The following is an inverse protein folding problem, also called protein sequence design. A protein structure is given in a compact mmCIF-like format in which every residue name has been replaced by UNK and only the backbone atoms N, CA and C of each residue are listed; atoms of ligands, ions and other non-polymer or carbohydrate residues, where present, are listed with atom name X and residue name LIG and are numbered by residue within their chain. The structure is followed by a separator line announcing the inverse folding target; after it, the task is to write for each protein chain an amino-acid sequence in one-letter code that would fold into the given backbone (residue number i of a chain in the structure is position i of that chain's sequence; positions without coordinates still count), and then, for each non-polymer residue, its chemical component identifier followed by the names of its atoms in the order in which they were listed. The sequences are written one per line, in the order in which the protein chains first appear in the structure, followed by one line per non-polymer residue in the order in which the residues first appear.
data_IF_522080064934
#
_entry.id   IF_522080064934
#
_cell.length_a   1.000
_cell.length_b   1.000
_cell.length_c   1.000
_cell.angle_alpha   90.00
_cell.angle_beta   90.00
_cell.angle_gamma   90.00
#
_symmetry.space_group_name_H-M   'P 1'
#
loop_
_entity.id
_entity.type
_entity.pdbx_description
1 polymer ?
#
# COMPACT_ATOMS: atom_id res chain seq x y z
N UNK A 1 47.11 11.87 30.98
CA UNK A 1 46.51 11.73 30.07
C UNK A 1 46.98 11.52 28.87
N UNK A 2 46.60 10.20 28.36
CA UNK A 2 47.32 9.74 27.04
C UNK A 2 46.08 9.70 25.81
N UNK A 3 46.11 10.14 25.01
CA UNK A 3 45.48 10.11 23.92
C UNK A 3 44.53 8.63 23.67
N UNK A 4 43.59 8.30 23.34
CA UNK A 4 43.11 7.20 23.29
C UNK A 4 43.00 6.49 21.52
N UNK A 5 43.89 5.48 20.95
CA UNK A 5 44.07 4.94 20.10
C UNK A 5 42.14 4.35 19.53
N UNK A 6 41.53 4.32 18.37
CA UNK A 6 40.41 4.48 18.22
C UNK A 6 40.83 2.70 17.69
N UNK A 7 39.52 1.88 18.21
CA UNK A 7 39.79 0.29 17.65
C UNK A 7 39.49 0.36 16.20
N UNK A 8 39.77 -0.88 15.39
CA UNK A 8 39.07 -1.07 13.76
C UNK A 8 37.66 -1.09 13.78
N UNK A 9 37.37 -0.72 12.85
CA UNK A 9 35.72 -1.47 12.53
C UNK A 9 35.53 -2.79 12.65
N UNK A 10 35.06 -3.60 13.24
CA UNK A 10 34.71 -4.93 13.10
C UNK A 10 34.12 -5.28 12.14
N UNK A 11 34.56 -6.56 11.84
CA UNK A 11 34.35 -6.78 9.93
C UNK A 11 33.04 -7.42 9.97
N UNK A 12 32.18 -7.26 9.20
CA UNK A 12 30.98 -7.99 8.88
C UNK A 12 30.92 -9.52 8.61
N UNK A 13 30.25 -10.24 8.94
CA UNK A 13 30.34 -11.59 8.78
C UNK A 13 29.53 -11.55 7.38
N UNK A 14 30.14 -12.26 6.67
CA UNK A 14 30.23 -12.87 5.57
C UNK A 14 29.32 -13.50 5.59
N UNK A 15 28.08 -13.92 5.41
CA UNK A 15 27.22 -15.17 5.20
C UNK A 15 27.47 -15.88 3.66
N UNK A 16 28.14 -17.12 3.93
CA UNK A 16 28.80 -17.92 3.23
C UNK A 16 27.39 -18.29 2.19
N UNK A 17 27.42 -18.24 0.78
CA UNK A 17 26.76 -18.65 -0.24
C UNK A 17 25.90 -20.15 -0.19
N UNK A 18 23.96 -19.85 -0.23
CA UNK A 18 23.18 -20.81 -0.36
C UNK A 18 23.26 -20.62 -1.86
N UNK A 19 22.84 -21.22 -2.62
CA UNK A 19 22.86 -20.96 -4.23
C UNK A 19 21.57 -21.00 -4.55
N UNK A 20 20.91 -19.94 -4.33
CA UNK A 20 20.00 -19.27 -4.16
C UNK A 20 19.62 -18.48 -5.37
N UNK A 21 17.86 -18.52 -5.48
CA UNK A 21 17.79 -17.57 -7.00
C UNK A 21 18.46 -16.51 -6.97
N UNK A 22 18.54 -15.60 -8.17
CA UNK A 22 19.13 -13.95 -8.06
C UNK A 22 17.47 -13.34 -7.61
N UNK A 23 18.17 -12.85 -6.18
CA UNK A 23 17.36 -11.87 -6.20
C UNK A 23 16.73 -10.94 -6.54
N UNK A 24 15.12 -10.22 -7.04
CA UNK A 24 14.84 -9.12 -7.78
C UNK A 24 15.51 -7.70 -6.77
N UNK A 25 15.83 -7.34 -8.09
CA UNK A 25 16.17 -5.92 -7.39
C UNK A 25 15.75 -5.16 -6.63
N UNK A 26 15.78 -4.08 -6.12
CA UNK A 26 14.78 -3.45 -4.74
C UNK A 26 14.33 -2.47 -5.84
N UNK A 27 12.99 -2.09 -5.34
CA UNK A 27 12.01 -1.21 -6.22
C UNK A 27 11.81 -0.24 -5.56
N UNK A 28 12.24 1.01 -5.96
CA UNK A 28 12.67 2.19 -5.67
C UNK A 28 10.46 2.99 -4.99
N UNK A 29 11.00 3.57 -4.10
CA UNK A 29 9.61 4.44 -3.86
C UNK A 29 9.63 5.25 -4.66
N UNK A 30 8.59 4.87 -5.75
CA UNK A 30 8.05 6.14 -7.04
C UNK A 30 7.44 7.05 -6.67
N UNK A 31 8.02 8.37 -6.47
CA UNK A 31 7.27 9.79 -6.80
C UNK A 31 6.09 9.57 -7.92
N UNK A 32 6.74 9.71 -8.85
CA UNK A 32 5.56 9.98 -10.15
C UNK A 32 4.81 8.98 -10.74
N UNK A 33 4.02 8.37 -9.82
CA UNK A 33 2.85 7.07 -9.79
C UNK A 33 1.25 7.99 -10.21
N UNK A 34 0.96 9.66 -10.59
CA UNK A 34 -0.02 10.19 -10.54
C UNK A 34 0.70 10.69 -12.49
N UNK A 35 -0.55 11.24 -13.02
CA UNK A 35 -0.12 11.80 -14.46
C UNK A 35 0.00 13.30 -14.31
N UNK A 36 1.23 13.61 -14.16
CA UNK A 36 2.17 15.21 -14.05
C UNK A 36 2.39 15.42 -15.63
N UNK A 37 2.21 16.92 -15.86
CA UNK A 37 2.56 17.48 -17.04
C UNK A 37 4.10 18.02 -17.00
N UNK A 38 4.67 18.05 -18.45
CA UNK A 38 6.03 18.86 -18.42
C UNK A 38 7.35 17.91 -17.64
N UNK A 39 7.45 16.65 -17.69
CA UNK A 39 8.49 16.00 -17.30
C UNK A 39 8.95 15.24 -18.22
N UNK A 40 10.28 15.60 -18.67
CA UNK A 40 11.36 15.49 -20.13
C UNK A 40 12.53 14.08 -19.89
N UNK A 41 12.27 13.57 -18.54
CA UNK A 41 13.66 13.04 -18.26
C UNK A 41 13.20 11.64 -18.41
N UNK A 42 12.04 10.92 -19.28
CA UNK A 42 11.09 9.65 -19.01
C UNK A 42 12.42 8.39 -19.97
N UNK A 43 12.27 7.36 -19.45
CA UNK A 43 12.98 6.11 -20.14
C UNK A 43 11.53 5.34 -20.36
N UNK A 44 12.00 4.86 -21.75
CA UNK A 44 11.10 3.80 -22.52
C UNK A 44 11.66 2.31 -22.58
N UNK A 45 11.09 1.15 -22.88
CA UNK A 45 11.46 0.10 -23.58
C UNK A 45 11.58 0.17 -25.29
N UNK A 46 12.77 -0.19 -25.92
CA UNK A 46 13.10 -0.05 -26.81
C UNK A 46 11.91 -0.84 -27.48
N UNK A 47 11.51 -0.43 -28.54
CA UNK A 47 10.36 -1.17 -29.02
C UNK A 47 8.52 -1.19 -28.68
N UNK A 48 8.76 -0.31 -27.57
CA UNK A 48 7.38 -0.89 -26.29
C UNK A 48 7.71 1.25 -26.05
N UNK A 49 6.83 1.93 -26.99
CA UNK A 49 7.04 3.15 -26.41
C UNK A 49 5.90 3.68 -25.36
N UNK A 50 4.72 2.88 -25.14
CA UNK A 50 3.80 3.57 -24.44
C UNK A 50 4.34 2.85 -23.04
N UNK A 51 5.12 2.20 -22.26
CA UNK A 51 5.70 2.36 -21.07
C UNK A 51 6.58 3.30 -20.90
N UNK A 52 6.13 4.57 -20.08
CA UNK A 52 7.20 5.49 -19.06
C UNK A 52 7.47 5.38 -17.85
N UNK A 53 8.78 5.04 -18.00
CA UNK A 53 9.74 4.64 -16.80
C UNK A 53 10.36 6.12 -16.32
N UNK A 54 10.16 6.10 -14.70
CA UNK A 54 10.94 7.46 -14.42
C UNK A 54 12.44 7.17 -13.97
N UNK A 55 13.35 8.37 -13.80
CA UNK A 55 14.68 7.99 -13.86
C UNK A 55 14.92 7.53 -12.48
N UNK A 56 13.94 7.14 -11.59
CA UNK A 56 14.22 6.62 -9.89
C UNK A 56 13.93 4.94 -9.71
N UNK A 57 12.41 4.68 -11.00
CA UNK A 57 12.74 3.39 -10.44
C UNK A 57 13.67 2.96 -12.04
N UNK A 58 14.13 3.82 -12.78
CA UNK A 58 15.20 3.07 -13.79
C UNK A 58 16.21 2.44 -12.99
N UNK A 59 16.76 3.54 -11.87
CA UNK A 59 18.38 3.75 -11.52
C UNK A 59 18.30 2.64 -10.10
N UNK A 60 17.11 2.58 -10.15
CA UNK A 60 16.87 1.63 -9.24
C UNK A 60 16.95 0.18 -9.31
N UNK A 61 16.05 -0.03 -9.80
CA UNK A 61 15.31 -1.69 -10.01
C UNK A 61 15.54 -1.85 -11.48
N UNK A 62 16.20 -1.51 -12.56
CA UNK A 62 16.19 -1.86 -13.89
C UNK A 62 18.07 -1.83 -14.53
N UNK A 63 18.17 -0.20 -14.26
CA UNK A 63 20.06 0.08 -14.83
C UNK A 63 21.10 -0.77 -14.10
N UNK A 64 20.33 -1.58 -12.63
CA UNK A 64 21.59 -2.43 -12.07
C UNK A 64 21.66 -3.99 -12.96
N UNK A 65 20.88 -4.24 -13.76
CA UNK A 65 20.36 -5.43 -14.23
C UNK A 65 21.05 -5.43 -15.90
N UNK A 66 21.03 -6.91 -16.51
CA UNK A 66 21.01 -6.86 -17.91
C UNK A 66 19.81 -6.33 -18.86
N UNK A 67 18.86 -6.42 -18.17
CA UNK A 67 17.90 -5.76 -19.14
C UNK A 67 18.14 -3.77 -19.36
N UNK A 68 18.88 -3.29 -18.73
CA UNK A 68 19.20 -1.68 -19.27
C UNK A 68 19.58 -1.91 -20.66
N UNK A 69 19.90 -2.84 -21.09
CA UNK A 69 20.25 -2.67 -22.80
C UNK A 69 18.46 -2.76 -23.44
N UNK A 70 17.57 -2.90 -22.91
CA UNK A 70 16.86 -2.48 -23.67
C UNK A 70 15.67 -1.71 -23.03
N UNK A 71 16.57 -0.34 -22.59
CA UNK A 71 15.70 0.91 -22.16
C UNK A 71 16.55 1.66 -22.64
N UNK A 72 15.74 2.66 -23.30
CA UNK A 72 16.25 3.68 -24.23
C UNK A 72 15.48 5.46 -23.32
N UNK A 73 16.42 6.66 -23.54
CA UNK A 73 15.60 7.56 -23.38
C UNK A 73 14.71 8.15 -24.15
N UNK A 74 13.37 8.37 -23.29
CA UNK A 74 12.44 8.50 -24.37
C UNK A 74 12.03 10.06 -24.94
N UNK A 75 11.71 9.62 -26.15
CA UNK A 75 11.74 11.37 -26.82
C UNK A 75 10.95 12.13 -26.28
N UNK A 76 11.06 13.40 -26.22
CA UNK A 76 10.34 14.91 -25.33
C UNK A 76 8.54 14.37 -25.55
N UNK A 77 7.98 14.35 -24.44
CA UNK A 77 6.57 14.50 -24.79
C UNK A 77 6.43 16.13 -25.24
N UNK A 78 5.09 16.18 -25.59
CA UNK A 78 4.58 17.36 -25.69
C UNK A 78 3.89 17.92 -24.39
N UNK A 79 4.07 19.42 -24.47
CA UNK A 79 4.02 19.69 -23.02
C UNK A 79 2.86 19.84 -22.39
N UNK A 80 1.66 19.49 -23.30
CA UNK A 80 0.46 19.42 -22.92
C UNK A 80 -0.01 18.09 -22.50
N UNK A 81 0.90 17.16 -22.40
CA UNK A 81 0.85 15.51 -22.44
C UNK A 81 1.04 15.41 -21.04
N UNK A 82 0.33 14.95 -19.94
CA UNK A 82 0.39 14.34 -18.52
C UNK A 82 0.55 13.27 -19.01
N UNK A 83 1.84 12.71 -18.33
CA UNK A 83 2.55 11.42 -17.82
C UNK A 83 3.09 10.51 -16.64
N UNK A 84 2.80 9.39 -16.57
CA UNK A 84 2.73 8.88 -15.15
C UNK A 84 4.10 7.87 -15.57
N UNK A 85 4.74 7.66 -14.41
CA UNK A 85 5.63 6.00 -14.31
C UNK A 85 4.88 4.87 -14.39
N UNK A 86 4.64 3.78 -15.10
CA UNK A 86 4.02 2.77 -15.16
C UNK A 86 4.96 1.44 -14.96
N UNK A 87 5.94 2.03 -14.46
CA UNK A 87 6.38 1.44 -13.01
C UNK A 87 6.69 1.41 -11.64
N UNK A 88 5.39 2.76 -11.28
CA UNK A 88 4.65 2.55 -10.28
C UNK A 88 3.39 1.52 -10.02
N UNK A 89 3.25 1.16 -11.49
CA UNK A 89 1.97 0.37 -11.42
C UNK A 89 2.74 -1.13 -10.88
N UNK A 90 1.86 -1.69 -9.79
CA UNK A 90 2.15 -2.91 -8.69
C UNK A 90 1.62 -3.98 -9.70
N UNK A 91 1.13 -4.29 -10.92
CA UNK A 91 1.08 -5.08 -11.85
C UNK A 91 2.52 -5.16 -12.61
N UNK A 92 2.96 -4.09 -13.27
CA UNK A 92 4.29 -3.81 -14.36
C UNK A 92 5.35 -4.34 -12.96
N UNK A 93 5.30 -3.89 -11.65
CA UNK A 93 6.14 -4.43 -10.69
C UNK A 93 6.52 -6.20 -10.91
N UNK A 94 5.04 -6.67 -10.66
CA UNK A 94 4.96 -8.37 -10.43
C UNK A 94 5.35 -8.71 -11.95
N UNK A 95 4.82 -8.13 -13.23
CA UNK A 95 5.19 -9.40 -14.38
C UNK A 95 7.16 -8.60 -14.38
N UNK A 96 7.60 -7.55 -13.81
CA UNK A 96 9.20 -7.09 -13.97
C UNK A 96 10.07 -8.21 -13.13
N UNK A 97 9.31 -8.47 -11.40
CA UNK A 97 9.53 -9.76 -10.89
C UNK A 97 9.55 -10.98 -11.19
N UNK A 98 8.59 -11.36 -11.65
CA UNK A 98 8.31 -12.87 -12.63
C UNK A 98 9.41 -12.66 -13.38
N UNK A 99 9.73 -11.83 -14.47
CA UNK A 99 10.46 -11.51 -15.58
C UNK A 99 11.84 -11.73 -15.70
N UNK A 100 12.54 -11.21 -14.44
CA UNK A 100 13.52 -11.16 -13.62
C UNK A 100 13.75 -12.68 -13.17
N UNK A 101 13.34 -13.00 -12.17
CA UNK A 101 13.29 -14.09 -11.98
C UNK A 101 13.17 -15.68 -12.85
N UNK A 102 12.64 -15.89 -13.73
CA UNK A 102 12.37 -16.57 -14.65
C UNK A 102 13.55 -16.11 -15.90
N UNK A 103 14.14 -14.99 -15.31
CA UNK A 103 15.71 -14.98 -16.74
C UNK A 103 15.15 -14.65 -18.11
N UNK A 104 13.95 -14.17 -18.24
CA UNK A 104 13.21 -13.98 -19.86
C UNK A 104 14.10 -13.27 -20.77
N UNK A 105 14.05 -13.27 -21.85
CA UNK A 105 15.29 -12.89 -22.78
C UNK A 105 15.06 -12.10 -22.96
N UNK A 106 13.78 -11.11 -22.56
CA UNK A 106 13.08 -9.83 -22.88
C UNK A 106 12.41 -9.29 -22.54
N UNK A 107 11.86 -7.47 -22.53
CA UNK A 107 10.68 -6.78 -21.34
C UNK A 107 9.12 -7.30 -22.20
N UNK A 108 9.40 -8.04 -23.06
CA UNK A 108 7.87 -8.05 -24.10
C UNK A 108 6.79 -8.07 -22.98
N UNK A 109 6.90 -9.37 -22.16
CA UNK A 109 6.05 -9.20 -21.06
C UNK A 109 5.16 -7.86 -20.08
N UNK A 110 6.16 -7.18 -19.81
CA UNK A 110 5.56 -5.58 -19.26
C UNK A 110 4.81 -5.06 -20.31
N UNK A 111 5.21 -4.79 -21.42
CA UNK A 111 4.49 -4.50 -22.57
C UNK A 111 2.79 -5.15 -22.83
N UNK A 112 2.91 -6.40 -22.61
CA UNK A 112 1.76 -7.37 -22.84
C UNK A 112 0.49 -6.75 -21.47
N UNK A 113 1.22 -6.24 -20.37
CA UNK A 113 0.65 -5.83 -19.08
C UNK A 113 0.11 -5.00 -18.88
N UNK A 114 1.26 -3.61 -19.66
CA UNK A 114 0.12 -2.32 -19.74
C UNK A 114 -0.79 -1.94 -20.42
N UNK A 115 -0.90 -3.05 -21.44
CA UNK A 115 -1.90 -3.25 -22.36
C UNK A 115 -3.22 -3.77 -22.29
N UNK A 116 -3.28 -4.23 -20.95
CA UNK A 116 -4.66 -5.02 -20.36
C UNK A 116 -5.40 -4.35 -20.06
N UNK A 117 -6.83 -4.54 -20.85
CA UNK A 117 -7.47 -2.97 -20.87
C UNK A 117 -8.67 -4.40 -20.89
N UNK A 118 -9.46 -5.27 -19.49
CA UNK A 118 -10.27 -5.94 -19.84
C UNK A 118 -11.90 -5.19 -19.88
N UNK A 119 -12.72 -5.87 -20.35
CA UNK A 119 -14.10 -5.82 -20.67
C UNK A 119 -14.88 -4.61 -19.55
N UNK A 120 -14.63 -4.93 -18.43
CA UNK A 120 -15.49 -4.58 -17.36
C UNK A 120 -14.37 -3.17 -17.17
N UNK A 121 -13.51 -2.81 -17.21
CA UNK A 121 -12.41 -2.27 -16.77
C UNK A 121 -11.59 -2.53 -15.54
N UNK A 122 -10.81 -1.17 -15.23
CA UNK A 122 -9.76 -1.90 -14.12
C UNK A 122 -10.56 -2.13 -12.60
N UNK A 123 -9.71 -3.00 -11.88
CA UNK A 123 -9.87 -3.14 -10.70
C UNK A 123 -10.44 -2.10 -9.70
N UNK A 124 -11.80 -2.39 -9.07
CA UNK A 124 -12.44 -1.23 -8.54
C UNK A 124 -11.46 -0.54 -7.23
N UNK A 125 -10.63 -1.65 -6.61
CA UNK A 125 -9.97 -1.38 -5.16
C UNK A 125 -8.43 -0.68 -6.19
N UNK A 126 -8.42 -0.44 -7.51
CA UNK A 126 -6.81 0.47 -8.25
C UNK A 126 -7.90 1.82 -8.66
N UNK A 127 -9.22 2.23 -8.42
CA UNK A 127 -9.33 3.36 -8.65
C UNK A 127 -9.42 4.04 -7.53
N UNK A 128 -8.04 5.54 -7.89
CA UNK A 128 -8.01 6.29 -7.06
C UNK A 128 -8.62 7.36 -6.46
N UNK A 129 -10.02 7.46 -7.65
CA UNK A 129 -10.89 8.87 -7.43
C UNK A 129 -11.57 8.31 -6.92
N UNK A 130 -12.09 6.70 -6.32
CA UNK A 130 -13.20 6.60 -5.56
C UNK A 130 -12.76 6.51 -3.86
N UNK A 131 -13.55 7.50 -3.21
CA UNK A 131 -13.39 7.93 -1.89
C UNK A 131 -12.97 6.51 -0.95
N UNK A 132 -13.87 5.56 -1.21
CA UNK A 132 -13.46 3.98 -0.22
C UNK A 132 -12.13 3.90 -0.56
N UNK A 133 -11.63 3.95 -1.97
CA UNK A 133 -10.68 3.39 -2.02
C UNK A 133 -9.41 4.43 -1.32
N UNK A 134 -9.54 5.40 -1.66
CA UNK A 134 -9.00 6.54 -0.55
C UNK A 134 -9.00 6.37 0.55
N UNK A 135 -10.02 5.63 1.66
CA UNK A 135 -9.86 5.70 2.54
C UNK A 135 -9.60 4.07 3.44
N UNK A 136 -9.10 3.35 2.13
CA UNK A 136 -8.27 1.90 2.24
C UNK A 136 -9.19 0.83 2.19
N UNK A 137 -10.79 1.23 1.81
CA UNK A 137 -11.75 -0.02 1.96
C UNK A 137 -12.02 -0.21 0.47
N UNK A 138 -12.81 -1.19 0.22
CA UNK A 138 -13.02 -2.30 -1.19
C UNK A 138 -14.32 -1.63 -1.62
N UNK A 139 -14.21 -1.05 -2.53
CA UNK A 139 -15.64 -0.60 -2.69
C UNK A 139 -16.55 -1.98 -3.96
N UNK A 140 -17.84 -2.08 -3.29
CA UNK A 140 -18.16 -3.51 -3.77
C UNK A 140 -18.35 -2.73 -5.49
N UNK A 141 -18.65 -4.01 -6.66
CA UNK A 141 -18.83 -3.61 -7.47
C UNK A 141 -19.32 -4.52 -8.41
N UNK A 142 -20.85 -4.25 -9.52
CA UNK A 142 -21.43 -5.53 -10.08
C UNK A 142 -20.53 -6.03 -10.89
N UNK A 143 -20.01 -6.59 -11.10
CA UNK A 143 -19.06 -7.46 -12.21
C UNK A 143 -19.52 -9.19 -12.01
N UNK A 144 -18.36 -10.03 -13.35
CA UNK A 144 -18.02 -11.65 -12.98
C UNK A 144 -17.03 -11.30 -12.23
N UNK A 145 -17.05 -12.10 -10.77
CA UNK A 145 -16.15 -12.41 -10.23
C UNK A 145 -15.52 -13.60 -10.40
N UNK A 146 -14.35 -14.18 -9.86
CA UNK A 146 -13.53 -15.42 -9.80
C UNK A 146 -13.16 -15.90 -8.58
N UNK A 147 -13.31 -17.31 -8.25
CA UNK A 147 -12.54 -17.75 -7.03
C UNK A 147 -11.73 -18.87 -7.50
N UNK A 148 -11.13 -19.31 -6.82
CA UNK A 148 -10.13 -20.58 -7.11
C UNK A 148 -10.93 -21.68 -6.82
N UNK A 149 -10.76 -22.90 -7.52
CA UNK A 149 -11.04 -23.87 -7.74
C UNK A 149 -10.61 -25.09 -7.17
N UNK A 150 -10.88 -25.75 -6.13
CA UNK A 150 -10.26 -26.54 -4.72
C UNK A 150 -10.67 -28.11 -6.11
N UNK A 151 -9.50 -28.59 -6.77
CA UNK A 151 -9.11 -29.73 -7.29
C UNK A 151 -9.12 -30.70 -6.66
N UNK A 152 -9.34 -30.75 -5.32
CA UNK A 152 -9.86 -31.88 -4.03
C UNK A 152 -11.47 -32.36 -4.02
N UNK A 153 -11.92 -30.70 -4.00
CA UNK A 153 -13.17 -31.00 -3.86
C UNK A 153 -14.20 -30.86 -5.02
N UNK A 154 -13.38 -30.07 -6.04
CA UNK A 154 -14.19 -29.57 -7.20
C UNK A 154 -15.43 -28.46 -6.95
N UNK A 155 -14.82 -28.12 -5.68
CA UNK A 155 -15.77 -26.82 -5.38
C UNK A 155 -15.25 -25.41 -5.71
N UNK A 156 -15.60 -24.58 -5.64
CA UNK A 156 -15.00 -23.00 -5.84
C UNK A 156 -14.98 -22.67 -4.13
N UNK A 157 -13.68 -22.15 -3.97
CA UNK A 157 -13.33 -21.62 -2.67
C UNK A 157 -13.88 -19.62 -2.60
N UNK A 158 -15.06 -19.79 -2.37
CA UNK A 158 -16.03 -18.41 -2.40
C UNK A 158 -15.27 -17.34 -0.92
N UNK A 159 -14.53 -17.86 -0.13
CA UNK A 159 -13.89 -16.94 0.83
C UNK A 159 -13.25 -15.55 0.31
N UNK A 160 -12.47 -15.91 -1.08
CA UNK A 160 -11.70 -14.91 -2.03
C UNK A 160 -12.59 -15.24 -3.21
N UNK A 161 -12.88 -13.75 -3.09
CA UNK A 161 -13.54 -13.49 -4.60
C UNK A 161 -12.36 -12.44 -5.54
N UNK A 162 -11.91 -12.56 -6.68
CA UNK A 162 -11.54 -12.03 -7.84
C UNK A 162 -11.87 -11.14 -8.93
N UNK A 163 -11.09 -10.02 -9.79
CA UNK A 163 -12.20 -9.06 -10.85
C UNK A 163 -11.52 -9.79 -11.69
N UNK A 164 -12.54 -9.94 -12.83
CA UNK A 164 -11.74 -10.42 -14.29
C UNK A 164 -10.41 -9.39 -14.68
N UNK A 165 -10.19 -8.15 -14.26
CA UNK A 165 -8.98 -7.50 -14.16
C UNK A 165 -7.69 -7.99 -13.73
N UNK A 166 -7.45 -8.69 -12.09
CA UNK A 166 -6.86 -9.11 -11.55
C UNK A 166 -6.43 -10.21 -11.86
N UNK A 167 -7.69 -11.46 -12.19
CA UNK A 167 -7.51 -12.67 -13.03
C UNK A 167 -6.52 -12.34 -14.42
N UNK A 168 -7.36 -11.40 -15.00
CA UNK A 168 -6.61 -11.19 -16.55
C UNK A 168 -4.88 -11.18 -16.56
N UNK A 169 -4.27 -10.00 -15.30
CA UNK A 169 -3.30 -9.99 -15.37
C UNK A 169 -2.24 -11.18 -14.84
N UNK A 170 -3.12 -11.97 -13.88
CA UNK A 170 -2.23 -13.02 -13.39
C UNK A 170 -2.33 -14.34 -14.83
N UNK A 171 -3.49 -14.45 -15.21
CA UNK A 171 -3.13 -15.39 -16.49
C UNK A 171 -2.18 -14.99 -18.00
N UNK A 172 -2.25 -13.49 -17.86
CA UNK A 172 -1.22 -12.56 -18.36
C UNK A 172 0.15 -12.78 -18.21
N UNK A 173 0.54 -12.87 -16.96
CA UNK A 173 1.98 -13.45 -16.09
C UNK A 173 2.26 -14.33 -16.42
N UNK A 174 1.52 -15.35 -15.84
CA UNK A 174 1.52 -16.70 -15.40
C UNK A 174 0.57 -17.41 -16.40
N UNK A 175 1.27 -17.89 -17.43
CA UNK A 175 0.45 -18.61 -17.87
C UNK A 175 -0.15 -20.13 -17.95
N UNK A 176 0.90 -20.37 -17.33
CA UNK A 176 1.10 -22.39 -16.65
C UNK A 176 -0.37 -21.62 -15.55
N UNK A 177 -0.74 -20.98 -14.87
CA UNK A 177 -2.06 -20.74 -14.31
C UNK A 177 -3.35 -20.38 -14.77
N UNK A 178 -3.59 -20.96 -15.91
CA UNK A 178 -4.52 -20.84 -16.70
C UNK A 178 -5.72 -21.75 -16.72
N UNK A 179 -6.70 -21.60 -16.08
CA UNK A 179 -8.17 -21.90 -15.93
C UNK A 179 -8.44 -22.62 -13.95
N UNK A 180 -7.19 -22.29 -13.31
CA UNK A 180 -7.23 -22.12 -11.98
C UNK A 180 -8.11 -21.68 -11.77
N UNK A 181 -8.52 -20.33 -11.84
CA UNK A 181 -9.70 -19.59 -11.39
C UNK A 181 -10.63 -19.67 -12.58
N UNK A 182 -11.94 -19.64 -11.36
CA UNK A 182 -13.30 -19.93 -12.65
C UNK A 182 -14.20 -19.15 -12.17
N UNK A 183 -15.31 -18.90 -13.28
CA UNK A 183 -16.25 -17.22 -12.59
C UNK A 183 -17.04 -18.01 -11.40
N UNK A 184 -17.32 -17.02 -10.36
CA UNK A 184 -18.44 -17.60 -9.19
C UNK A 184 -19.91 -17.20 -9.95
N UNK A 185 -20.93 -17.77 -9.30
CA UNK A 185 -22.17 -17.27 -9.71
C UNK A 185 -22.75 -18.00 -10.67
N UNK A 186 -22.11 -19.05 -11.53
CA UNK A 186 -22.04 -19.38 -12.91
C UNK A 186 -21.70 -18.60 -14.09
N UNK A 187 -20.66 -17.36 -13.90
CA UNK A 187 -20.33 -16.50 -14.55
C UNK A 187 -21.36 -15.02 -14.67
N UNK A 188 -22.40 -15.19 -13.79
CA UNK A 188 -23.67 -13.87 -13.99
C UNK A 188 -22.34 -12.93 -13.30
N UNK A 189 -22.97 -11.59 -13.14
CA UNK A 189 -22.40 -10.47 -12.57
C UNK A 189 -23.31 -10.82 -11.04
N UNK A 190 -22.35 -10.33 -10.01
CA UNK A 190 -22.67 -10.35 -8.60
C UNK A 190 -22.33 -9.27 -8.05
N UNK A 191 -22.65 -8.30 -6.81
CA UNK A 191 -22.47 -7.19 -6.46
C UNK A 191 -20.88 -8.27 -5.06
N UNK A 192 -19.74 -7.95 -5.63
CA UNK A 192 -18.93 -8.15 -4.45
C UNK A 192 -17.84 -7.63 -4.59
N UNK A 193 -16.50 -7.45 -3.93
CA UNK A 193 -15.40 -7.13 -4.15
C UNK A 193 -14.19 -7.59 -4.39
N UNK A 194 -13.30 -6.94 -4.34
CA UNK A 194 -12.03 -8.14 -4.61
C UNK A 194 -10.91 -7.84 -3.81
N UNK A 195 -10.70 -9.02 -3.41
CA UNK A 195 -9.75 -9.73 -2.28
C UNK A 195 -8.35 -9.40 -2.75
N UNK A 196 -8.14 -9.82 -3.97
CA UNK A 196 -6.42 -9.63 -4.04
C UNK A 196 -5.87 -8.69 -3.87
N UNK A 197 -6.29 -7.48 -4.65
CA UNK A 197 -5.76 -6.57 -5.03
C UNK A 197 -6.20 -5.09 -3.93
N UNK A 198 -5.65 -5.34 -2.69
CA UNK A 198 -5.96 -4.21 -2.10
C UNK A 198 -4.66 -3.25 -1.71
N UNK A 199 -4.60 -2.14 -2.29
CA UNK A 199 -3.25 -0.97 -2.17
C UNK A 199 -2.50 -0.82 -0.57
N UNK A 200 -1.61 -0.88 -0.45
CA UNK A 200 -1.16 -0.66 0.74
C UNK A 200 -1.49 -1.81 2.33
N UNK A 201 -1.95 -2.65 1.85
CA UNK A 201 -2.26 -3.80 2.11
C UNK A 201 -1.46 -5.20 2.33
N UNK A 202 -0.46 -5.09 3.35
CA UNK A 202 0.82 -6.60 3.05
C UNK A 202 0.18 -7.80 2.88
N UNK A 203 -0.90 -8.17 3.18
CA UNK A 203 -1.86 -10.00 2.59
C UNK A 203 -1.71 -9.80 0.96
N UNK A 204 -1.90 -8.45 0.12
CA UNK A 204 -2.35 -8.63 -1.34
C UNK A 204 -0.38 -9.42 -1.67
N UNK A 205 0.27 -8.54 -1.54
CA UNK A 205 1.61 -9.77 -1.72
C UNK A 205 1.96 -11.05 -1.12
N UNK A 206 1.31 -11.27 -0.05
CA UNK A 206 1.43 -12.80 0.61
C UNK A 206 0.42 -13.12 -0.42
N UNK A 207 -0.67 -12.94 -1.09
CA UNK A 207 -1.36 -13.94 -2.01
C UNK A 207 -0.35 -14.25 -3.31
N UNK A 208 -0.04 -12.96 -3.66
CA UNK A 208 0.68 -12.68 -4.71
C UNK A 208 1.68 -13.90 -4.76
N UNK A 209 2.75 -14.36 -3.36
CA UNK A 209 3.78 -14.48 -3.25
C UNK A 209 3.48 -16.18 -3.87
N UNK A 210 2.46 -16.52 -2.94
CA UNK A 210 1.41 -18.16 -2.88
C UNK A 210 1.07 -18.37 -3.95
N UNK A 211 0.65 -17.72 -5.31
CA UNK A 211 0.01 -17.32 -6.30
C UNK A 211 1.69 -17.77 -7.42
N UNK A 212 2.70 -16.82 -6.91
CA UNK A 212 4.10 -17.19 -7.97
C UNK A 212 4.53 -18.34 -7.69
N UNK A 213 4.27 -18.70 -6.17
CA UNK A 213 5.30 -19.94 -5.89
C UNK A 213 4.47 -21.47 -6.64
N UNK A 214 3.08 -21.52 -6.60
CA UNK A 214 2.48 -22.70 -7.61
C UNK A 214 2.82 -22.55 -8.85
N UNK A 215 2.96 -21.22 -10.07
CA UNK A 215 3.66 -21.29 -10.87
C UNK A 215 4.82 -21.56 -10.99
N UNK A 216 5.97 -21.23 -10.47
CA UNK A 216 7.02 -21.68 -10.20
C UNK A 216 7.46 -23.09 -9.97
N UNK A 217 6.40 -23.75 -8.93
CA UNK A 217 6.27 -25.62 -8.99
C UNK A 217 6.16 -26.16 -10.13
N UNK A 218 4.88 -25.17 -11.08
CA UNK A 218 4.35 -25.77 -11.84
C UNK A 218 5.31 -26.20 -13.44
N UNK A 219 6.32 -24.88 -13.32
CA UNK A 219 7.32 -24.66 -14.67
C UNK A 219 8.27 -26.08 -14.27
N UNK A 220 8.80 -26.13 -13.11
CA UNK A 220 9.53 -27.09 -12.60
C UNK A 220 9.60 -28.50 -12.64
N UNK A 221 8.03 -28.65 -11.96
CA UNK A 221 7.71 -30.29 -12.15
C UNK A 221 7.58 -30.92 -13.54
N UNK A 222 7.39 -29.81 -14.79
CA UNK A 222 6.54 -30.76 -15.68
C UNK A 222 4.95 -31.44 -15.42
N UNK A 223 4.69 -31.05 -14.26
CA UNK A 223 3.75 -32.06 -14.47
C UNK A 223 2.64 -31.00 -13.86
N UNK A 224 1.34 -31.84 -13.46
CA UNK A 224 0.17 -31.42 -12.81
C UNK A 224 0.08 -30.19 -11.89
N UNK A 225 -0.56 -28.99 -12.41
CA UNK A 225 -0.57 -28.07 -10.94
C UNK A 225 -1.23 -28.77 -10.01
N UNK A 226 0.00 -28.57 -8.89
CA UNK A 226 -1.02 -28.72 -7.33
C UNK A 226 -1.25 -26.87 -7.17
N UNK A 227 -2.76 -26.79 -6.91
CA UNK A 227 -3.30 -25.70 -6.05
C UNK A 227 -3.39 -26.06 -4.80
N UNK A 228 -3.17 -27.33 -4.15
CA UNK A 228 -3.65 -27.17 -3.05
C UNK A 228 -2.93 -26.34 -1.63
N UNK A 229 -1.81 -26.02 -1.91
CA UNK A 229 -1.26 -25.58 -0.94
C UNK A 229 -1.48 -24.06 -0.92
N UNK A 230 -1.88 -23.18 -2.35
CA UNK A 230 -2.76 -21.77 -2.27
C UNK A 230 -4.36 -21.73 -1.34
N UNK A 231 -4.82 -22.76 -2.14
CA UNK A 231 -6.59 -23.27 -1.83
C UNK A 231 -6.35 -23.44 0.23
N UNK A 232 -5.21 -24.33 0.28
CA UNK A 232 -4.97 -24.04 2.33
C UNK A 232 -4.67 -22.92 2.54
N UNK A 233 -3.93 -22.24 1.86
CA UNK A 233 -3.84 -20.90 2.38
C UNK A 233 -5.07 -19.87 2.22
N UNK A 234 -5.33 -19.77 1.56
CA UNK A 234 -6.61 -18.97 1.35
C UNK A 234 -8.04 -18.86 2.06
N UNK A 235 -8.20 -20.33 2.18
CA UNK A 235 -9.11 -20.95 3.32
C UNK A 235 -8.82 -20.49 4.93
N UNK A 236 -7.46 -20.41 4.95
CA UNK A 236 -7.40 -20.10 6.70
C UNK A 236 -6.82 -18.43 6.45
N UNK A 237 -6.63 -17.82 5.49
CA UNK A 237 -6.10 -16.18 5.68
C UNK A 237 -7.39 -15.42 4.85
N UNK A 238 -8.32 -15.88 4.31
CA UNK A 238 -9.40 -15.06 3.70
C UNK A 238 -10.44 -14.76 4.58
N UNK A 239 -11.17 -15.84 5.49
CA UNK A 239 -11.88 -15.45 6.84
C UNK A 239 -11.23 -14.15 8.19
N UNK A 240 -10.15 -14.48 7.86
CA UNK A 240 -9.43 -13.42 8.95
C UNK A 240 -9.25 -12.14 8.62
N UNK A 241 -9.90 -10.91 9.56
CA UNK A 241 -9.51 -9.85 9.05
C UNK A 241 -8.52 -8.91 9.16
N UNK A 242 -8.14 -8.34 8.14
CA UNK A 242 -6.51 -7.58 8.16
C UNK A 242 -6.52 -7.05 9.37
N UNK A 243 -5.41 -7.19 10.10
CA UNK A 243 -4.94 -6.49 11.53
C UNK A 243 -5.03 -5.10 11.23
N UNK A 244 -6.23 -4.22 12.17
CA UNK A 244 -6.89 -3.04 12.32
C UNK A 244 -5.69 -2.05 12.71
N UNK A 245 -4.51 -2.59 12.81
CA UNK A 245 -3.38 -1.59 13.63
C UNK A 245 -3.74 -1.20 14.77
N UNK A 246 -3.23 0.41 15.07
CA UNK A 246 -3.96 1.06 15.75
C UNK A 246 -5.52 1.75 15.70
N UNK A 247 -6.01 1.09 14.43
CA UNK A 247 -7.43 1.85 14.35
C UNK A 247 -8.26 0.72 14.93
N UNK A 248 -9.64 1.87 15.62
CA UNK A 248 -9.98 0.66 16.93
C UNK A 248 -11.08 0.23 15.94
N UNK A 249 -11.67 -1.06 16.40
CA UNK A 249 -12.61 -1.92 16.06
C UNK A 249 -12.98 -2.71 16.64
N UNK A 250 -14.16 -2.84 16.57
CA UNK A 250 -16.06 -3.80 17.04
C UNK A 250 -16.18 -4.58 16.06
N UNK A 251 -16.87 -5.67 17.10
CA UNK A 251 -17.23 -7.14 16.57
C UNK A 251 -16.44 -7.71 15.64
N UNK A 252 -14.99 -7.70 15.72
CA UNK A 252 -14.18 -8.73 15.71
C UNK A 252 -13.42 -9.67 16.68
N UNK A 253 -13.21 -11.16 16.70
CA UNK A 253 -12.87 -11.59 17.01
C UNK A 253 -11.09 -11.29 18.17
N UNK A 254 -11.07 -11.22 19.28
CA UNK A 254 -9.71 -10.43 20.11
C UNK A 254 -9.27 -11.27 20.79
N UNK A 255 -7.96 -11.09 21.04
CA UNK A 255 -7.56 -12.10 22.47
C UNK A 255 -6.79 -11.50 23.41
N UNK A 256 -7.13 -11.42 24.68
CA UNK A 256 -5.90 -10.71 25.57
C UNK A 256 -6.11 -11.68 26.71
N UNK A 257 -5.21 -10.55 28.17
CA UNK A 257 -5.21 -11.44 29.44
C UNK A 257 -5.77 -11.04 30.18
N UNK A 258 -6.85 -12.19 29.95
CA UNK A 258 -8.52 -11.25 30.90
C UNK A 258 -8.00 -11.13 32.76
N UNK A 259 -7.49 -11.55 32.97
CA UNK A 259 -7.18 -11.19 34.53
C UNK A 259 -6.20 -10.52 34.99
N UNK A 260 -5.39 -10.43 34.15
CA UNK A 260 -4.04 -9.54 34.23
C UNK A 260 -3.98 -8.12 33.48
N UNK A 261 -4.26 -8.46 32.31
CA UNK A 261 -3.75 -7.08 31.60
C UNK A 261 -4.56 -7.21 30.64
N UNK A 262 -6.01 -6.89 30.31
CA UNK A 262 -7.52 -6.92 29.69
C UNK A 262 -7.45 -5.90 28.47
N UNK A 263 -6.66 -4.95 28.99
CA UNK A 263 -6.22 -4.15 27.95
C UNK A 263 -5.31 -4.09 26.80
N UNK A 264 -4.58 -5.15 27.08
CA UNK A 264 -3.24 -5.60 26.34
C UNK A 264 -4.05 -6.77 25.33
N UNK A 265 -4.93 -6.44 23.74
CA UNK A 265 -6.03 -6.83 22.96
C UNK A 265 -4.73 -7.44 21.52
N UNK A 266 -5.03 -8.19 21.14
CA UNK A 266 -4.78 -8.51 20.19
C UNK A 266 -5.57 -9.38 18.90
N UNK A 267 -5.49 -8.66 17.59
CA UNK A 267 -6.61 -9.37 16.31
C UNK A 267 -6.06 -10.83 16.17
N UNK A 268 -7.21 -11.53 15.84
CA UNK A 268 -6.92 -12.47 14.99
C UNK A 268 -5.67 -12.88 14.38
N UNK A 269 -5.60 -11.66 12.74
CA UNK A 269 -4.10 -12.38 12.30
C UNK A 269 -2.44 -11.85 12.81
N UNK A 270 -2.81 -11.43 13.79
CA UNK A 270 -1.43 -11.16 14.77
C UNK A 270 -1.45 -12.55 16.04
N UNK A 271 -2.29 -12.84 16.39
CA UNK A 271 -2.47 -14.20 17.03
C UNK A 271 -1.70 -15.04 16.66
N UNK A 272 -2.59 -15.43 15.16
CA UNK A 272 -1.59 -16.63 14.20
C UNK A 272 -0.33 -16.04 14.06
N UNK A 273 -0.21 -15.22 13.87
CA UNK A 273 0.93 -14.79 13.66
C UNK A 273 1.70 -15.11 13.87
N UNK A 274 1.82 -14.08 14.92
CA UNK A 274 3.09 -13.77 16.91
C UNK A 274 2.68 -14.97 17.61
N UNK A 275 1.84 -15.32 17.96
CA UNK A 275 1.45 -16.23 19.35
C UNK A 275 1.29 -17.59 18.89
N UNK A 276 0.75 -17.87 17.67
CA UNK A 276 0.17 -18.93 17.04
C UNK A 276 2.00 -20.11 17.23
N UNK A 277 3.09 -19.12 16.75
CA UNK A 277 4.55 -20.15 16.71
C UNK A 277 5.14 -20.40 17.98
N UNK A 278 4.55 -19.65 18.84
CA UNK A 278 5.42 -19.46 20.07
C UNK A 278 4.18 -20.60 21.20
N UNK A 279 3.39 -20.96 20.85
CA UNK A 279 2.30 -21.48 21.28
C UNK A 279 2.09 -22.95 20.82
N UNK A 280 2.62 -23.32 19.49
CA UNK A 280 2.60 -24.83 19.22
C UNK A 280 3.98 -25.49 19.65
N UNK A 281 3.15 -26.52 20.02
CA UNK A 281 4.74 -27.43 20.65
C UNK A 281 5.66 -28.02 19.82
N UNK A 282 5.33 -27.86 18.35
CA UNK A 282 6.38 -28.23 17.55
C UNK A 282 7.61 -27.10 17.22
N UNK A 283 7.43 -25.68 17.75
CA UNK A 283 7.58 -24.64 16.98
C UNK A 283 8.51 -23.77 18.57
N UNK A 284 7.61 -23.84 19.46
CA UNK A 284 7.88 -23.45 20.95
C UNK A 284 9.08 -23.48 21.65
N UNK A 285 9.44 -22.26 21.97
CA UNK A 285 10.72 -22.09 22.94
C UNK A 285 10.46 -22.63 24.32
N UNK A 286 11.34 -23.40 24.68
CA UNK A 286 11.71 -24.24 26.13
C UNK A 286 12.86 -23.43 26.55
N UNK A 287 11.84 -23.40 27.88
CA UNK A 287 10.76 -23.54 28.64
C UNK A 287 9.59 -22.37 28.27
N UNK A 288 7.86 -23.15 27.81
CA UNK A 288 7.39 -22.53 27.78
C UNK A 288 7.44 -21.21 28.32
N UNK A 289 6.76 -19.96 27.87
CA UNK A 289 6.30 -18.70 28.51
C UNK A 289 5.35 -18.71 29.82
N UNK A 290 5.29 -18.38 30.76
CA UNK A 290 3.86 -18.46 31.72
C UNK A 290 2.99 -17.71 31.09
N UNK A 291 3.27 -16.56 30.64
CA UNK A 291 1.94 -15.39 30.04
C UNK A 291 1.57 -16.52 28.79
N UNK A 292 2.14 -16.97 27.57
CA UNK A 292 0.82 -17.64 26.79
C UNK A 292 0.08 -18.63 27.92
N UNK A 293 -0.15 -19.30 28.74
CA UNK A 293 -1.05 -19.68 29.47
C UNK A 293 -2.21 -18.68 29.64
N UNK A 294 -2.16 -17.76 29.92
CA UNK A 294 -3.01 -16.22 30.52
C UNK A 294 -3.58 -15.56 29.06
N UNK A 295 -3.19 -15.96 27.77
CA UNK A 295 -3.87 -15.49 26.58
C UNK A 295 -4.65 -16.18 26.23
N UNK A 296 -6.01 -15.92 26.22
CA UNK A 296 -7.33 -16.46 25.49
C UNK A 296 -8.14 -15.65 24.59
N UNK A 297 -8.73 -16.54 23.52
CA UNK A 297 -10.16 -15.34 22.85
C UNK A 297 -10.95 -14.92 23.75
N UNK A 298 -11.25 -14.08 23.61
CA UNK A 298 -12.18 -12.79 24.39
C UNK A 298 -13.54 -13.65 24.38
N UNK A 299 -14.47 -14.18 25.26
CA UNK A 299 -15.55 -14.77 24.98
C UNK A 299 -16.91 -13.62 23.80
N UNK A 300 -16.59 -12.43 24.77
CA UNK A 300 -17.42 -11.51 24.44
C UNK A 300 -16.55 -10.70 23.42
N UNK A 301 -16.61 -10.19 21.89
CA UNK A 301 -15.95 -8.78 21.70
C UNK A 301 -16.50 -7.67 22.13
N UNK A 302 -15.23 -6.60 22.53
CA UNK A 302 -15.50 -5.41 23.29
C UNK A 302 -16.30 -4.65 23.09
N UNK A 303 -17.35 -4.38 23.23
CA UNK A 303 -18.49 -3.21 22.95
C UNK A 303 -17.94 -2.11 22.54
N UNK A 304 -16.71 -1.67 23.31
CA UNK A 304 -16.61 -0.30 23.06
C UNK A 304 -14.77 -0.49 22.10
N UNK A 305 -14.96 -1.62 21.14
CA UNK A 305 -13.85 -1.77 20.42
C UNK A 305 -12.24 -2.28 21.15
N UNK A 306 -11.27 -2.89 20.27
CA UNK A 306 -10.03 -2.58 20.65
C UNK A 306 -9.04 -2.47 19.24
N UNK A 307 -7.49 -2.34 19.57
CA UNK A 307 -6.44 -1.60 18.84
C UNK A 307 -5.85 -3.00 19.15
N UNK A 308 -5.26 -3.24 18.53
CA UNK A 308 -4.11 -4.80 18.09
C UNK A 308 -2.66 -4.14 18.80
N UNK A 309 -2.33 -4.78 20.17
CA UNK A 309 -0.80 -4.42 20.78
C UNK A 309 0.09 -5.20 19.92
N UNK A 310 0.22 -5.89 18.90
CA UNK A 310 0.94 -6.93 18.42
C UNK A 310 1.11 -6.16 16.67
N UNK A 311 0.78 -4.99 16.16
CA UNK A 311 0.89 -5.28 14.61
C UNK A 311 2.23 -4.36 14.80
N UNK A 312 2.89 -4.08 15.51
CA UNK A 312 4.50 -3.36 15.10
C UNK A 312 5.30 -3.67 15.98
N UNK A 313 6.82 -3.66 15.44
CA UNK A 313 7.71 -4.64 15.86
C UNK A 313 8.15 -4.21 17.22
N UNK A 314 7.93 -2.81 17.90
CA UNK A 314 8.48 -2.45 18.96
C UNK A 314 7.78 -3.03 20.06
N UNK A 315 6.09 -3.03 19.83
CA UNK A 315 4.99 -3.76 20.35
C UNK A 315 5.17 -5.21 20.78
N UNK A 316 5.86 -6.10 19.49
CA UNK A 316 6.02 -7.17 19.64
C UNK A 316 7.18 -7.31 20.52
N UNK A 317 8.28 -6.51 20.74
CA UNK A 317 9.69 -6.67 21.49
C UNK A 317 9.24 -6.47 22.77
N UNK A 318 7.98 -5.63 22.84
CA UNK A 318 7.61 -5.58 24.46
C UNK A 318 6.98 -6.98 25.34
N UNK A 319 6.30 -7.54 24.40
CA UNK A 319 5.78 -8.45 24.39
C UNK A 319 6.45 -9.83 24.61
N UNK A 320 7.64 -9.87 23.63
CA UNK A 320 8.96 -10.92 23.59
C UNK A 320 9.72 -10.69 25.35
N UNK A 321 9.76 -9.61 25.20
CA UNK A 321 10.59 -9.20 26.82
C UNK A 321 9.45 -8.77 28.13
N UNK A 322 8.35 -9.29 28.12
CA UNK A 322 7.28 -9.93 29.17
C UNK A 322 7.41 -11.62 29.15
N UNK A 323 7.34 -12.19 27.74
CA UNK A 323 7.36 -13.15 28.10
C UNK A 323 9.32 -14.12 28.66
N UNK A 324 10.22 -13.28 28.49
CA UNK A 324 11.16 -13.98 28.56
C UNK A 324 11.42 -13.37 29.99
N UNK A 325 10.93 -12.57 30.95
CA UNK A 325 10.71 -11.90 32.27
C UNK A 325 9.90 -12.48 32.97
N UNK A 326 8.71 -12.92 32.76
CA UNK A 326 7.28 -13.26 33.08
C UNK A 326 6.90 -11.66 33.51
N UNK A 327 7.63 -10.79 33.03
CA UNK A 327 7.07 -9.48 33.76
C UNK A 327 5.65 -8.58 33.01
N UNK A 328 4.06 -9.53 33.26
CA UNK A 328 3.37 -8.56 32.71
C UNK A 328 2.85 -7.34 33.22
N UNK A 329 3.40 -7.08 34.77
CA UNK A 329 3.48 -5.24 35.00
C UNK A 329 3.97 -4.50 34.35
N UNK A 330 5.40 -4.66 33.46
CA UNK A 330 5.96 -4.03 32.79
C UNK A 330 5.29 -3.49 31.35
N UNK A 331 5.19 -5.04 31.14
CA UNK A 331 4.18 -5.06 29.70
C UNK A 331 2.95 -3.84 29.79
N UNK A 332 2.03 -4.40 30.70
CA UNK A 332 0.93 -3.18 31.15
C UNK A 332 1.30 -1.98 31.08
N UNK A 333 2.62 -1.13 31.70
CA UNK A 333 2.96 -0.22 31.62
C UNK A 333 3.02 0.19 30.51
N UNK A 334 4.22 -0.14 30.07
CA UNK A 334 4.57 0.53 28.52
C UNK A 334 3.21 0.46 27.38
N UNK A 335 2.38 -0.74 27.14
CA UNK A 335 1.60 -0.37 26.44
C UNK A 335 0.58 0.56 26.97
N UNK A 336 -0.04 0.89 28.26
CA UNK A 336 -0.77 2.48 29.06
C UNK A 336 0.55 3.68 28.59
N UNK A 337 1.52 3.80 28.83
CA UNK A 337 2.06 4.91 28.24
C UNK A 337 1.81 5.13 26.63
N UNK A 338 1.92 4.01 25.65
CA UNK A 338 1.60 3.94 24.70
C UNK A 338 0.24 4.38 24.18
N UNK A 339 -0.54 4.01 24.68
CA UNK A 339 -1.89 4.01 24.52
C UNK A 339 -2.63 5.53 24.89
N UNK A 340 -1.60 6.54 26.24
CA UNK A 340 -2.02 7.84 26.55
C UNK A 340 -1.60 8.42 24.94
N UNK A 341 -0.42 8.50 24.54
CA UNK A 341 0.25 8.91 23.78
C UNK A 341 -0.19 8.82 22.58
N UNK A 342 -0.95 7.45 22.07
CA UNK A 342 -1.71 7.51 20.74
C UNK A 342 -2.63 8.35 20.69
N UNK A 343 -3.54 8.35 22.18
CA UNK A 343 -4.89 9.62 22.19
C UNK A 343 -4.52 11.08 21.88
N UNK A 344 -3.26 11.14 22.55
CA UNK A 344 -2.96 12.99 22.15
C UNK A 344 -2.15 13.04 20.99
N UNK A 345 -1.93 12.30 20.16
CA UNK A 345 -0.85 12.03 18.72
C UNK A 345 -2.52 11.84 17.89
N UNK A 346 -3.48 11.13 17.92
CA UNK A 346 -4.66 11.01 17.21
C UNK A 346 -5.62 12.92 17.08
N UNK A 347 -5.78 13.12 18.25
CA UNK A 347 -6.42 14.60 18.53
C UNK A 347 -5.69 15.79 17.78
N UNK A 348 -4.26 15.62 18.19
CA UNK A 348 -3.49 16.85 17.41
C UNK A 348 -3.69 16.24 15.72
N UNK A 349 -3.40 14.98 15.21
CA UNK A 349 -3.42 14.44 13.72
C UNK A 349 -5.12 15.38 13.42
N UNK A 350 -6.19 14.85 13.78
CA UNK A 350 -7.39 14.93 13.76
C UNK A 350 -7.44 17.15 13.85
N UNK A 351 -6.55 17.72 14.63
CA UNK A 351 -6.56 18.80 14.74
C UNK A 351 -6.39 19.59 13.46
N UNK A 352 -4.84 18.87 13.38
CA UNK A 352 -4.04 19.62 11.68
C UNK A 352 -4.95 19.31 10.60
N UNK A 353 -5.41 18.00 10.64
CA UNK A 353 -6.15 17.90 9.43
C UNK A 353 -7.62 18.91 8.77
N UNK A 354 -8.02 19.03 9.84
CA UNK A 354 -9.28 20.27 10.04
C UNK A 354 -8.80 21.69 9.76
N UNK A 355 -7.38 21.71 10.38
CA UNK A 355 -7.04 23.19 9.40
C UNK A 355 -6.27 23.21 8.48
N UNK A 356 -5.78 21.80 7.85
CA UNK A 356 -5.26 21.95 6.45
C UNK A 356 -6.45 21.95 5.77
N UNK A 357 -7.69 21.02 5.85
CA UNK A 357 -8.58 21.36 5.05
C UNK A 357 -9.35 23.10 4.79
N UNK A 358 -9.35 23.72 6.25
CA UNK A 358 -9.87 25.06 6.28
C UNK A 358 -9.20 26.06 5.38
N UNK A 359 -7.59 25.92 5.45
CA UNK A 359 -6.94 26.73 4.44
C UNK A 359 -6.94 26.62 3.20
N UNK A 360 -7.07 24.78 2.71
CA UNK A 360 -7.29 24.43 1.11
C UNK A 360 -8.54 25.23 1.04
N UNK A 361 -9.64 25.00 1.96
CA UNK A 361 -10.79 25.85 1.19
C UNK A 361 -10.84 27.20 0.86
N UNK A 362 -10.11 27.86 2.07
CA UNK A 362 -9.63 29.38 2.14
C UNK A 362 -8.91 30.00 0.60
N UNK A 363 -7.82 29.14 0.60
CA UNK A 363 -7.08 29.41 -0.54
C UNK A 363 -8.14 28.83 -2.49
N UNK A 364 -8.54 28.60 -2.15
CA UNK A 364 -9.63 27.83 -3.25
C UNK A 364 -10.65 29.20 -3.94
N UNK A 365 -11.19 29.92 -2.06
CA UNK A 365 -12.12 30.70 -2.23
C UNK A 365 -11.13 31.97 -2.50
N UNK A 366 -9.69 32.14 -2.24
CA UNK A 366 -9.83 33.26 -2.67
C UNK A 366 -9.32 33.67 -4.20
N UNK A 367 -8.55 32.18 -4.93
CA UNK A 367 -8.58 32.01 -6.17
C UNK A 367 -9.79 32.00 -7.21
N UNK A 368 -10.69 31.75 -6.98
CA UNK A 368 -12.46 31.69 -6.99
C UNK A 368 -12.61 33.55 -7.22
N UNK A 369 -12.81 34.20 -6.01
CA UNK A 369 -12.49 35.49 -6.04
C UNK A 369 -11.74 36.11 -7.16
N UNK A 370 -10.80 35.57 -7.13
CA UNK A 370 -9.24 36.56 -8.41
C UNK A 370 -10.07 36.15 -9.03
N UNK A 371 -10.66 35.37 -9.74
CA UNK A 371 -11.17 35.52 -11.01
C UNK A 371 -12.08 35.81 -11.23
N UNK A 372 -13.28 36.15 -10.44
CA UNK A 372 -14.59 37.12 -10.38
C UNK A 372 -13.67 38.69 -10.50
N UNK A 373 -12.85 39.13 -9.83
CA UNK A 373 -12.68 40.21 -9.85
C UNK A 373 -11.68 40.93 -11.41
N UNK A 374 -11.18 39.82 -11.69
CA UNK A 374 -10.34 39.63 -13.36
C UNK A 374 -11.73 39.90 -14.03
N UNK A 375 -12.71 39.14 -13.57
CA UNK A 375 -13.50 39.17 -14.72
C UNK A 375 -14.46 40.54 -14.93
N UNK A 376 -14.40 41.31 -13.64
CA UNK A 376 -15.40 42.30 -13.66
C UNK A 376 -14.47 43.83 -14.13
N UNK A 377 -12.87 43.67 -13.76
CA UNK A 377 -12.25 44.72 -13.69
C UNK A 377 -12.11 44.52 -15.52
N UNK A 378 -12.54 43.37 -16.31
CA UNK A 378 -12.15 43.56 -17.97
C UNK A 378 -13.83 44.09 -18.26
N UNK A 379 -14.29 43.94 -17.83
CA UNK A 379 -15.41 44.21 -18.03
C UNK A 379 -15.83 45.74 -18.02
N UNK A 380 -15.34 46.12 -17.03
CA UNK A 380 -14.93 47.15 -16.81
C UNK A 380 -14.79 48.48 -17.66
N UNK A 381 -13.45 47.55 -17.88
CA UNK A 381 -12.19 48.51 -18.93
C UNK A 381 -12.92 48.50 -20.62
N UNK A 382 -13.38 47.20 -21.19
CA UNK A 382 -14.56 47.12 -22.40
C UNK A 382 -15.55 48.43 -22.46
N UNK A 383 -16.55 48.57 -21.42
CA UNK A 383 -17.41 49.45 -21.24
C UNK A 383 -16.75 50.86 -21.82
N UNK A 384 -15.79 51.32 -21.58
CA UNK A 384 -14.90 52.33 -21.75
C UNK A 384 -14.34 52.64 -23.03
N UNK A 385 -13.87 51.42 -23.65
CA UNK A 385 -13.55 51.18 -25.00
C UNK A 385 -14.55 51.67 -25.80
N UNK A 386 -15.74 51.22 -25.45
CA UNK A 386 -16.65 51.78 -26.78
C UNK A 386 -17.23 53.26 -26.57
N UNK A 387 -16.72 54.06 -25.75
CA UNK A 387 -17.11 55.36 -25.45
C UNK A 387 -15.67 56.24 -25.85
N UNK A 388 -14.29 55.48 -26.60
CA UNK A 388 -13.48 56.65 -27.58
C UNK A 388 -12.06 56.77 -25.98
N UNK A 389 -12.29 56.11 -24.86
CA UNK A 389 -11.34 56.51 -23.99
C UNK A 389 -10.82 54.99 -23.21
N UNK A 390 -9.79 54.47 -24.07
CA UNK A 390 -8.85 53.46 -22.91
C UNK A 390 -9.00 53.89 -21.36
N UNK A 391 -9.54 53.14 -20.46
CA UNK A 391 -8.91 53.17 -19.10
C UNK A 391 -8.18 52.25 -18.54
N UNK A 392 -6.85 52.17 -17.73
CA UNK A 392 -6.33 51.30 -17.03
C UNK A 392 -6.76 50.18 -15.98
N UNK A 393 -6.77 49.58 -16.41
CA UNK A 393 -7.55 47.84 -16.01
C UNK A 393 -6.88 47.93 -14.14
N UNK A 394 -8.27 47.93 -13.79
CA UNK A 394 -7.36 48.05 -11.77
C UNK A 394 -7.95 46.98 -11.59
N UNK A 395 -6.45 45.99 -11.14
CA UNK A 395 -5.54 44.86 -10.94
C UNK A 395 -5.88 44.61 -9.23
N UNK A 396 -5.96 46.09 -8.92
CA UNK A 396 -5.79 45.82 -7.05
C UNK A 396 -6.63 44.31 -6.12
N UNK A 397 -7.78 44.44 -6.72
CA UNK A 397 -8.81 43.56 -6.07
C UNK A 397 -7.92 42.22 -6.12
N UNK A 398 -8.33 42.37 -7.70
CA UNK A 398 -7.18 40.58 -8.28
C UNK A 398 -5.97 40.33 -7.45
N UNK A 399 -5.28 41.44 -7.37
CA UNK A 399 -3.53 41.22 -6.91
C UNK A 399 -3.78 40.59 -4.99
N UNK A 400 -4.62 41.51 -4.58
CA UNK A 400 -4.92 41.45 -3.61
C UNK A 400 -5.78 39.97 -3.17
N UNK A 401 -6.94 39.08 -3.48
CA UNK A 401 -7.28 37.98 -3.58
C UNK A 401 -6.18 36.94 -4.03
N UNK A 402 -5.55 37.20 -5.23
CA UNK A 402 -4.18 35.83 -5.40
C UNK A 402 -3.56 36.21 -4.27
N UNK A 403 -2.84 37.20 -3.51
CA UNK A 403 -1.81 37.19 -2.54
C UNK A 403 -2.57 36.18 -1.45
N UNK A 404 -3.75 36.58 -0.89
CA UNK A 404 -4.83 36.00 0.17
C UNK A 404 -4.56 34.34 0.04
N UNK A 405 -4.96 34.20 -1.49
CA UNK A 405 -5.15 32.91 -1.70
C UNK A 405 -3.43 31.90 -2.11
N UNK A 406 -2.26 32.69 -1.93
CA UNK A 406 -1.24 31.88 -1.64
C UNK A 406 -0.67 32.29 -0.51
N UNK A 407 -1.13 33.11 0.23
CA UNK A 407 -0.68 33.24 2.18
C UNK A 407 -1.25 31.78 2.15
N UNK A 408 -2.72 31.50 1.89
CA UNK A 408 -3.58 30.61 2.69
C UNK A 408 -2.98 29.10 2.36
N UNK A 409 -2.38 28.97 1.04
CA UNK A 409 -2.16 27.31 0.41
C UNK A 409 -0.67 27.51 1.02
N UNK A 410 0.14 28.14 1.35
CA UNK A 410 1.34 28.10 2.03
C UNK A 410 0.91 27.17 3.48
N UNK A 411 -0.08 28.30 4.25
CA UNK A 411 -0.75 27.73 5.36
C UNK A 411 -0.72 26.27 5.35
N UNK A 412 -1.69 25.37 4.30
CA UNK A 412 -2.03 24.63 4.16
C UNK A 412 -0.74 23.66 3.99
N UNK A 413 0.54 24.12 3.51
CA UNK A 413 1.34 23.25 2.92
C UNK A 413 2.26 23.07 4.17
N UNK A 414 2.61 24.24 4.97
CA UNK A 414 3.08 23.74 6.25
C UNK A 414 2.67 23.43 7.17
N UNK A 415 0.95 23.23 7.41
CA UNK A 415 0.42 21.99 8.14
C UNK A 415 0.59 21.03 7.72
N UNK A 416 0.40 20.27 6.59
CA UNK A 416 0.68 18.94 5.55
C UNK A 416 2.01 18.39 5.81
N UNK A 417 3.20 19.15 5.94
CA UNK A 417 4.45 19.37 6.41
C UNK A 417 4.84 18.48 8.30
N UNK A 418 3.79 19.71 8.91
CA UNK A 418 3.59 18.87 10.18
C UNK A 418 2.95 17.70 10.68
N UNK A 419 1.76 17.60 9.65
CA UNK A 419 1.15 16.26 10.03
C UNK A 419 2.32 14.98 9.56
N UNK A 420 2.65 15.50 8.19
CA UNK A 420 3.59 14.29 7.70
C UNK A 420 4.77 13.72 9.32
N UNK A 421 5.27 14.96 9.10
CA UNK A 421 6.15 15.27 10.64
C UNK A 421 6.06 14.31 11.76
N UNK A 422 4.64 14.53 12.14
CA UNK A 422 4.01 13.51 13.48
C UNK A 422 3.66 12.35 13.20
N UNK A 423 3.16 12.14 12.09
CA UNK A 423 3.11 10.80 11.19
C UNK A 423 4.41 9.92 11.33
N UNK A 424 5.72 10.85 11.07
CA UNK A 424 6.54 10.10 10.90
C UNK A 424 7.08 9.76 12.71
N UNK A 425 7.04 10.85 13.55
CA UNK A 425 7.69 10.90 15.15
C UNK A 425 6.92 9.54 15.57
N UNK A 426 5.68 9.30 15.70
CA UNK A 426 4.60 8.22 15.76
C UNK A 426 5.28 7.41 15.26
N UNK A 427 5.82 6.88 13.80
CA UNK A 427 6.13 5.63 13.62
C UNK A 427 7.72 5.16 14.07
N UNK A 428 8.22 6.57 13.98
CA UNK A 428 10.17 5.96 14.55
C UNK A 428 10.06 6.12 16.09
N UNK A 429 9.15 6.66 16.93
CA UNK A 429 9.11 6.49 18.56
C UNK A 429 7.90 5.40 19.41
N UNK A 430 7.07 5.15 18.35
CA UNK A 430 6.00 4.68 19.10
C UNK A 430 5.48 3.09 18.25
N UNK A 431 5.82 2.88 17.25
CA UNK A 431 5.69 1.65 16.02
C UNK A 431 6.92 0.71 15.87
#
# INVERSE_FOLDING_TARGET
MPLIKQAPPSASSTTTTSTGKPAVPPFADCTRTTFEPGKTDWFQITGIPDIDICPDCYNTSIKPTPYSRFISTASPKPEDVSTRCDFGDTWIRIAWAWTYTQSFPDLSLLGQVAQIAPAEGKCPNLDTENEEVKKGGKPPASRVWYCLNDPKTGELVEDMTMCSHCITHICTILPSLNGIFLPAAGGQQALATCDLMVPKQSRTFKYIDQILEVAEKALDSGRERDVTPLVAYIRKWAPIPVCPKWERVSGQKCYNMASVAPEWTICEECYITHIGPITNPATAPFPRPLILMQISATPSVPSSGFTCQLYSARLQQYFKDACTTNNVADLKRKVGERDRKLVEVKRELERMRAQYDQFRMQAEYHYQMMVINQSSALAHSIGWVGSGWSVPTNTHATNESMNRGGEAALQADMIWANLKALEKEWADDWE
#
